data_IF_069223295949
#
_entry.id   IF_069223295949
#
_cell.length_a   1.000
_cell.length_b   1.000
_cell.length_c   1.000
_cell.angle_alpha   90.00
_cell.angle_beta   90.00
_cell.angle_gamma   90.00
#
_symmetry.space_group_name_H-M   'P 1'
#
loop_
_entity.id
_entity.type
_entity.pdbx_description
1 polymer ?
#
# COMPACT_ATOMS: atom_id res chain seq x y z
N UNK A 1 9.27 6.73 -20.71
CA UNK A 1 9.00 5.25 -21.12
C UNK A 1 7.22 5.04 -21.15
N UNK A 2 6.65 4.66 -19.82
CA UNK A 2 4.79 4.56 -19.67
C UNK A 2 4.02 5.66 -20.17
N UNK A 3 4.37 6.76 -19.70
CA UNK A 3 3.87 7.43 -20.57
C UNK A 3 3.88 7.62 -22.46
N UNK A 4 5.28 7.50 -23.02
CA UNK A 4 5.18 6.93 -23.89
C UNK A 4 3.98 6.07 -24.66
N UNK A 5 3.84 4.63 -23.65
CA UNK A 5 3.47 3.86 -24.07
C UNK A 5 1.74 4.12 -24.03
N UNK A 6 1.15 4.27 -22.67
CA UNK A 6 -0.14 4.85 -22.89
C UNK A 6 -0.26 5.75 -23.78
N UNK A 7 0.70 6.44 -24.63
CA UNK A 7 0.01 7.66 -25.25
C UNK A 7 -0.66 6.73 -26.81
N UNK A 8 -0.03 5.75 -26.76
CA UNK A 8 -0.27 4.49 -27.52
C UNK A 8 -1.35 4.34 -27.97
N UNK A 9 -2.42 3.70 -26.66
CA UNK A 9 -3.48 3.16 -26.24
C UNK A 9 -4.73 4.38 -27.39
N UNK A 10 -3.90 5.55 -27.22
CA UNK A 10 -5.08 6.78 -27.52
C UNK A 10 -5.35 7.58 -26.22
N UNK A 11 -4.70 7.34 -25.43
CA UNK A 11 -5.33 8.32 -23.69
C UNK A 11 -4.33 9.54 -24.39
N UNK A 12 -5.24 10.61 -23.57
CA UNK A 12 -4.61 11.69 -22.90
C UNK A 12 -3.73 11.82 -21.94
N UNK A 13 -2.20 12.08 -21.91
CA UNK A 13 -1.09 11.52 -20.81
C UNK A 13 -0.81 12.70 -20.94
N UNK A 14 -0.65 12.98 -19.39
CA UNK A 14 0.20 14.15 -18.19
C UNK A 14 0.98 13.27 -17.06
N UNK A 15 2.24 13.91 -16.92
CA UNK A 15 3.17 13.66 -15.83
C UNK A 15 2.39 14.50 -14.77
N UNK A 16 2.28 14.05 -13.54
CA UNK A 16 1.86 15.08 -12.55
C UNK A 16 2.77 15.14 -11.83
N UNK A 17 3.77 16.15 -11.25
CA UNK A 17 4.47 16.08 -10.46
C UNK A 17 3.83 16.26 -8.82
N UNK A 18 4.42 15.65 -7.85
CA UNK A 18 4.02 15.37 -6.71
C UNK A 18 4.02 17.31 -6.07
N UNK A 19 2.74 17.58 -5.15
CA UNK A 19 2.29 18.64 -4.70
C UNK A 19 2.11 18.02 -3.28
N UNK A 20 1.89 19.19 -2.27
CA UNK A 20 1.91 19.11 -1.07
C UNK A 20 2.25 17.96 -0.34
N UNK A 21 3.34 16.89 -0.25
CA UNK A 21 4.35 15.83 -0.64
C UNK A 21 3.49 15.52 1.48
N UNK A 22 2.66 14.75 1.97
CA UNK A 22 2.71 14.39 3.07
C UNK A 22 3.41 14.12 3.86
N UNK A 23 4.02 14.80 5.19
CA UNK A 23 5.46 13.99 5.53
C UNK A 23 5.25 13.68 6.83
N UNK A 24 5.46 12.06 6.60
CA UNK A 24 6.11 11.33 7.65
C UNK A 24 7.44 11.05 8.12
N UNK A 25 7.81 10.24 9.57
CA UNK A 25 9.22 10.03 9.48
C UNK A 25 10.74 9.97 8.42
N UNK A 26 9.85 9.15 7.73
CA UNK A 26 11.11 8.87 6.61
C UNK A 26 10.63 8.98 5.49
N UNK A 27 9.86 10.11 4.85
CA UNK A 27 9.23 11.01 4.02
C UNK A 27 10.93 11.42 3.10
N UNK A 28 11.03 11.04 2.08
CA UNK A 28 12.22 11.96 1.41
C UNK A 28 11.45 12.93 1.32
N UNK A 29 12.78 14.33 0.51
CA UNK A 29 12.55 15.63 0.82
C UNK A 29 11.34 15.61 -0.55
N UNK A 30 11.55 14.82 -1.88
CA UNK A 30 11.02 14.76 -3.08
C UNK A 30 10.65 13.01 -3.38
N UNK A 31 9.24 13.04 -3.68
CA UNK A 31 9.08 12.25 -4.97
C UNK A 31 9.19 12.19 -6.27
N UNK A 32 8.62 11.08 -6.81
CA UNK A 32 9.00 10.70 -8.32
C UNK A 32 7.55 11.22 -8.84
N UNK A 33 7.54 11.84 -10.42
CA UNK A 33 6.38 12.04 -10.62
C UNK A 33 5.35 10.47 -10.84
N UNK A 34 4.08 11.18 -11.33
CA UNK A 34 3.09 10.16 -11.26
C UNK A 34 2.78 10.09 -13.09
N UNK A 35 2.08 9.44 -13.51
CA UNK A 35 1.85 9.14 -14.82
C UNK A 35 0.11 9.22 -14.76
N UNK A 36 -0.99 10.17 -15.13
CA UNK A 36 -2.32 10.16 -15.47
C UNK A 36 -2.22 10.10 -16.95
N UNK A 37 -3.28 9.20 -17.05
CA UNK A 37 -3.58 9.49 -18.89
C UNK A 37 -5.55 8.88 -18.60
N UNK A 38 -5.82 9.54 -19.67
CA UNK A 38 -7.71 9.77 -19.88
C UNK A 38 -8.06 9.56 -21.02
N UNK A 39 -8.74 8.73 -21.36
CA UNK A 39 -9.37 8.06 -22.39
C UNK A 39 -10.75 8.48 -22.16
N UNK A 40 -11.74 9.23 -23.29
CA UNK A 40 -12.85 9.64 -23.09
C UNK A 40 -13.76 8.46 -24.17
N UNK A 41 -14.88 8.21 -23.73
CA UNK A 41 -15.48 6.97 -24.40
C UNK A 41 -17.10 8.09 -24.22
N UNK A 42 -17.97 7.22 -25.18
CA UNK A 42 -19.46 7.58 -25.49
C UNK A 42 -20.44 7.25 -24.31
N UNK A 43 -19.95 6.43 -23.47
CA UNK A 43 -21.08 6.23 -21.96
C UNK A 43 -21.35 6.99 -21.24
N UNK A 44 -21.09 6.36 -19.85
CA UNK A 44 -21.40 6.99 -18.85
C UNK A 44 -20.74 6.49 -17.43
N UNK A 45 -20.01 5.71 -17.84
CA UNK A 45 -19.01 5.01 -16.65
C UNK A 45 -18.11 5.79 -16.35
N UNK A 46 -17.46 5.90 -15.16
CA UNK A 46 -15.83 6.34 -14.81
C UNK A 46 -15.10 5.73 -14.19
N UNK A 47 -14.29 4.75 -14.57
CA UNK A 47 -13.35 4.00 -14.39
C UNK A 47 -11.99 4.24 -14.23
N UNK A 48 -11.45 4.01 -13.16
CA UNK A 48 -10.39 4.34 -12.57
C UNK A 48 -9.32 3.06 -12.77
N UNK A 49 -7.87 3.35 -13.38
CA UNK A 49 -7.03 2.18 -13.06
C UNK A 49 -5.70 2.41 -12.20
N UNK A 50 -5.50 1.82 -10.97
CA UNK A 50 -4.03 1.89 -10.41
C UNK A 50 -3.22 0.94 -10.29
N UNK A 51 -2.08 1.28 -10.32
CA UNK A 51 -0.82 0.85 -9.64
C UNK A 51 0.17 1.36 -9.79
N UNK A 52 1.70 1.41 -9.50
CA UNK A 52 2.68 2.06 -9.26
C UNK A 52 3.56 1.68 -9.90
N UNK A 53 4.81 2.38 -10.08
CA UNK A 53 6.26 2.06 -10.70
C UNK A 53 7.60 1.96 -10.15
N UNK A 54 6.86 2.48 -8.42
CA UNK A 54 8.45 2.23 -7.60
C UNK A 54 8.95 0.99 -7.09
N UNK A 55 9.46 0.51 -6.83
CA UNK A 55 9.80 -0.85 -6.01
C UNK A 55 10.69 -0.71 -5.05
N UNK A 56 10.97 -1.67 -4.52
CA UNK A 56 11.49 -1.61 -2.76
C UNK A 56 13.30 -2.21 -3.26
N UNK A 57 13.25 -2.48 -4.60
CA UNK A 57 14.62 -3.01 -4.87
C UNK A 57 15.67 -1.60 -5.41
N UNK A 58 17.06 -1.58 -4.85
CA UNK A 58 18.06 -0.39 -4.98
C UNK A 58 18.81 -0.68 -6.34
N UNK A 59 19.16 0.41 -6.64
CA UNK A 59 19.93 0.56 -7.68
C UNK A 59 20.76 -0.20 -7.96
N UNK A 60 20.97 -1.00 -9.15
CA UNK A 60 22.30 -2.01 -9.26
C UNK A 60 22.05 -3.38 -9.14
N UNK A 61 21.09 -3.38 -8.06
CA UNK A 61 20.71 -5.22 -7.93
C UNK A 61 19.91 -6.03 -9.16
N UNK A 62 19.80 -5.23 -10.50
CA UNK A 62 19.45 -6.10 -11.56
C UNK A 62 20.38 -6.98 -11.68
N UNK A 63 22.06 -6.67 -11.98
CA UNK A 63 22.76 -6.94 -12.29
C UNK A 63 23.50 -8.22 -11.83
N UNK A 64 22.65 -8.68 -9.91
CA UNK A 64 22.87 -9.92 -9.04
C UNK A 64 21.60 -10.67 -9.64
N UNK A 65 20.30 -10.05 -10.11
CA UNK A 65 18.88 -10.36 -10.29
C UNK A 65 18.61 -10.44 -11.37
N UNK A 66 19.16 -10.93 -12.17
CA UNK A 66 18.61 -10.63 -13.91
C UNK A 66 17.08 -11.12 -14.38
N UNK A 67 16.82 -10.38 -15.30
CA UNK A 67 14.98 -10.67 -15.72
C UNK A 67 16.05 -12.26 -16.44
N UNK A 68 14.67 -13.29 -15.72
CA UNK A 68 14.84 -14.55 -16.40
C UNK A 68 13.57 -15.35 -16.56
N UNK A 69 13.27 -16.04 -17.04
CA UNK A 69 11.74 -17.29 -16.98
C UNK A 69 12.51 -18.51 -17.29
N UNK A 70 11.59 -19.15 -16.03
CA UNK A 70 11.93 -20.78 -16.23
C UNK A 70 10.59 -21.24 -15.81
N UNK A 71 10.48 -22.45 -16.91
CA UNK A 71 8.92 -22.74 -16.87
C UNK A 71 7.96 -21.81 -17.31
N UNK A 72 6.81 -21.88 -16.23
CA UNK A 72 5.59 -20.92 -16.18
C UNK A 72 5.89 -19.53 -15.53
N UNK A 73 6.94 -19.56 -15.11
CA UNK A 73 7.34 -18.64 -13.72
C UNK A 73 8.53 -17.57 -14.76
N UNK A 74 8.27 -16.18 -14.68
CA UNK A 74 8.99 -14.93 -15.07
C UNK A 74 9.62 -14.46 -13.55
N UNK A 75 10.63 -14.25 -13.52
CA UNK A 75 11.55 -14.13 -12.29
C UNK A 75 12.25 -12.12 -12.79
N UNK A 76 12.07 -11.48 -12.00
CA UNK A 76 12.39 -9.98 -12.05
C UNK A 76 12.20 -9.34 -10.88
N UNK A 77 12.97 -8.01 -10.63
CA UNK A 77 12.42 -7.10 -9.37
C UNK A 77 11.45 -6.30 -9.82
N UNK A 78 10.87 -6.24 -8.48
CA UNK A 78 9.14 -5.58 -8.95
C UNK A 78 8.86 -6.23 -10.22
N UNK A 79 8.68 -7.31 -10.62
CA UNK A 79 7.85 -8.06 -11.35
C UNK A 79 6.49 -8.39 -11.00
N UNK A 80 6.27 -8.79 -9.90
CA UNK A 80 4.93 -9.01 -9.63
C UNK A 80 4.20 -7.64 -8.60
N UNK A 81 5.35 -6.71 -7.92
CA UNK A 81 5.21 -5.62 -7.20
C UNK A 81 6.01 -4.57 -7.47
N UNK A 82 5.32 -3.79 -8.55
CA UNK A 82 3.88 -3.95 -9.25
C UNK A 82 4.14 -3.34 -11.00
N UNK A 83 5.24 -3.80 -11.27
CA UNK A 83 5.23 -4.04 -13.13
C UNK A 83 4.11 -4.65 -13.88
N UNK A 84 4.28 -5.61 -13.13
CA UNK A 84 3.00 -6.15 -13.87
C UNK A 84 1.39 -5.65 -14.37
N UNK A 85 1.29 -4.92 -13.13
CA UNK A 85 0.21 -3.91 -12.64
C UNK A 85 0.26 -2.97 -13.98
N UNK A 86 0.79 -2.04 -14.17
CA UNK A 86 1.90 -0.93 -15.22
C UNK A 86 1.40 -1.59 -16.70
N UNK A 87 1.85 -2.78 -16.10
CA UNK A 87 1.91 -3.62 -18.37
C UNK A 87 0.50 -4.26 -18.25
N UNK A 88 -0.23 -4.59 -17.33
CA UNK A 88 -1.39 -5.24 -17.43
C UNK A 88 -2.48 -3.82 -17.69
N UNK A 89 -2.28 -2.79 -17.31
CA UNK A 89 -3.17 -1.64 -17.48
C UNK A 89 -2.92 -1.84 -18.97
N UNK A 90 -1.57 -1.24 -19.37
CA UNK A 90 -1.30 -0.31 -21.05
C UNK A 90 -2.22 -1.84 -21.79
N UNK A 91 -2.04 -3.13 -21.62
CA UNK A 91 -2.45 -3.87 -22.65
C UNK A 91 -3.77 -4.11 -22.33
N UNK A 92 -4.15 -3.90 -21.22
CA UNK A 92 -5.76 -3.40 -20.95
C UNK A 92 -6.58 -2.88 -21.92
N UNK A 93 -6.03 -1.48 -22.21
CA UNK A 93 -6.43 -0.20 -22.87
C UNK A 93 -5.98 -0.69 -23.94
N UNK A 94 -5.09 -1.31 -24.84
CA UNK A 94 -4.68 -1.40 -26.15
C UNK A 94 -5.68 -2.72 -26.72
N UNK A 95 -6.33 -3.69 -25.60
CA UNK A 95 -6.73 -4.38 -26.07
C UNK A 95 -8.61 -3.53 -26.79
N UNK A 96 -9.18 -2.92 -25.84
CA UNK A 96 -10.29 -1.97 -25.99
C UNK A 96 -9.74 -1.44 -26.94
N UNK A 97 -8.61 -0.27 -27.36
CA UNK A 97 -8.91 0.29 -28.50
C UNK A 97 -8.34 -0.77 -29.96
N UNK A 98 -7.80 -1.96 -29.97
CA UNK A 98 -8.14 -3.42 -30.83
C UNK A 98 -9.52 -3.53 -31.22
N UNK A 99 -10.02 -4.13 -29.96
CA UNK A 99 -11.75 -4.07 -29.95
C UNK A 99 -12.61 -2.76 -30.75
N UNK A 100 -12.46 -1.69 -30.95
CA UNK A 100 -12.70 -0.20 -31.03
C UNK A 100 -13.89 -0.09 -30.24
N UNK A 101 -13.63 -0.25 -28.70
CA UNK A 101 -14.40 -0.08 -27.62
C UNK A 101 -14.05 0.92 -27.03
N UNK A 102 -15.71 1.57 -27.16
CA UNK A 102 -15.55 3.18 -26.45
C UNK A 102 -16.95 3.35 -25.95
N UNK A 103 -17.82 1.75 -25.10
CA UNK A 103 -18.93 2.32 -24.41
C UNK A 103 -19.08 2.75 -23.23
N UNK A 104 -17.68 2.72 -22.90
CA UNK A 104 -17.44 3.53 -21.30
C UNK A 104 -17.55 5.09 -21.43
N UNK A 105 -17.92 5.91 -20.40
CA UNK A 105 -17.85 7.76 -19.64
C UNK A 105 -16.46 7.57 -20.12
N UNK A 106 -15.06 7.68 -18.90
CA UNK A 106 -14.20 7.83 -19.07
C UNK A 106 -13.55 6.28 -18.27
N UNK A 107 -12.24 6.42 -18.65
CA UNK A 107 -11.10 5.41 -18.23
C UNK A 107 -9.85 6.91 -18.28
N UNK A 108 -9.73 6.32 -16.28
CA UNK A 108 -8.39 7.32 -15.71
C UNK A 108 -7.47 6.39 -15.29
N UNK A 109 -6.56 6.35 -15.86
CA UNK A 109 -5.18 5.55 -15.20
C UNK A 109 -4.38 6.48 -14.41
N UNK A 110 -3.77 6.22 -13.33
CA UNK A 110 -2.85 6.84 -12.57
C UNK A 110 -1.72 6.02 -11.84
N UNK A 111 -0.86 5.91 -12.41
CA UNK A 111 0.47 5.11 -11.94
C UNK A 111 1.50 6.46 -10.99
N UNK A 112 1.42 5.82 -10.10
CA UNK A 112 2.27 6.28 -9.09
C UNK A 112 3.75 5.76 -9.34
N UNK A 113 4.64 6.48 -8.04
CA UNK A 113 5.87 6.37 -8.19
C UNK A 113 6.36 6.44 -6.64
N UNK A 114 5.64 6.18 -5.55
CA UNK A 114 5.87 6.42 -4.55
C UNK A 114 4.65 5.76 -3.22
N UNK A 115 4.02 4.54 -3.71
CA UNK A 115 3.69 3.60 -2.84
C UNK A 115 4.41 2.89 -2.15
N UNK A 116 5.45 2.67 -2.23
CA UNK A 116 6.29 1.54 -1.19
C UNK A 116 6.67 2.21 -0.03
N UNK A 117 6.52 3.85 -0.18
CA UNK A 117 7.03 4.19 0.92
C UNK A 117 5.48 5.14 1.34
N UNK A 118 4.25 4.52 0.93
CA UNK A 118 3.09 5.04 1.39
C UNK A 118 2.47 6.27 0.99
N UNK A 119 3.45 6.17 -0.14
CA UNK A 119 2.43 7.37 -0.80
C UNK A 119 2.33 8.61 -0.74
N UNK A 120 3.63 9.12 -0.32
CA UNK A 120 3.15 10.76 0.28
C UNK A 120 2.68 11.53 -0.68
N UNK A 121 3.65 11.57 -1.94
CA UNK A 121 3.09 12.52 -2.97
C UNK A 121 2.13 12.59 -3.29
N UNK A 122 1.57 10.54 -4.17
CA UNK A 122 0.51 10.84 -4.75
C UNK A 122 -1.05 10.86 -3.79
N UNK A 123 -0.75 10.10 -2.95
CA UNK A 123 -2.35 9.74 -2.19
C UNK A 123 -3.08 10.67 -2.44
N UNK A 124 -3.50 11.92 -2.20
CA UNK A 124 -4.03 13.10 -2.49
C UNK A 124 -4.65 13.08 -3.67
N UNK A 125 -3.57 12.83 -5.03
CA UNK A 125 -4.49 13.07 -6.42
C UNK A 125 -5.11 11.48 -6.53
N UNK A 126 -5.02 10.57 -5.72
CA UNK A 126 -5.47 9.12 -6.27
C UNK A 126 -6.89 9.31 -5.00
N UNK A 127 -6.82 10.17 -4.18
CA UNK A 127 -8.10 10.19 -3.35
C UNK A 127 -9.41 11.62 -3.66
N UNK A 128 -8.39 11.89 -4.34
CA UNK A 128 -9.24 13.40 -5.23
C UNK A 128 -9.84 12.65 -6.70
N UNK A 129 -9.07 12.32 -7.09
CA UNK A 129 -9.52 11.38 -8.69
C UNK A 129 -10.78 9.95 -8.24
N UNK A 130 -10.21 8.89 -7.11
CA UNK A 130 -11.43 8.38 -6.75
C UNK A 130 -12.73 8.76 -6.58
N UNK A 131 -13.22 10.13 -5.78
CA UNK A 131 -14.03 10.64 -5.64
C UNK A 131 -15.64 10.71 -6.63
N UNK A 132 -14.98 10.52 -8.38
CA UNK A 132 -15.96 10.73 -9.00
C UNK A 132 -15.85 9.59 -10.18
N UNK A 133 -15.81 8.39 -9.40
CA UNK A 133 -15.18 7.17 -10.03
C UNK A 133 -16.36 6.31 -9.46
N UNK A 134 -16.75 5.36 -10.42
CA UNK A 134 -17.70 4.51 -9.99
C UNK A 134 -17.25 3.06 -10.02
N UNK A 135 -16.01 2.83 -10.58
CA UNK A 135 -15.53 1.75 -10.03
C UNK A 135 -13.76 1.89 -10.12
N UNK A 136 -12.94 1.33 -9.09
CA UNK A 136 -11.31 1.12 -8.94
C UNK A 136 -11.06 0.08 -9.12
N UNK A 137 -10.24 -0.09 -10.16
CA UNK A 137 -9.66 -1.54 -10.01
C UNK A 137 -8.07 -1.30 -10.30
N UNK A 138 -7.43 -1.94 -8.42
CA UNK A 138 -6.21 -1.82 -8.71
C UNK A 138 -5.20 -2.80 -8.70
N UNK A 139 -4.27 -2.88 -9.35
CA UNK A 139 -3.68 -3.67 -10.36
C UNK A 139 -2.74 -4.44 -9.82
N UNK A 140 -2.24 -4.14 -8.32
CA UNK A 140 -1.39 -4.87 -7.30
C UNK A 140 -1.89 -6.17 -7.81
N UNK A 141 -0.35 -6.96 -7.27
CA UNK A 141 -0.55 -8.98 -7.70
C UNK A 141 -1.30 -9.62 -7.12
N UNK A 142 -2.45 -10.76 -7.70
CA UNK A 142 -3.31 -10.98 -7.05
C UNK A 142 -2.58 -12.43 -6.16
N UNK A 143 -1.51 -12.62 -6.17
CA UNK A 143 -1.05 -13.22 -5.24
C UNK A 143 -0.55 -14.90 -5.86
N UNK A 144 -0.24 -15.74 -5.17
CA UNK A 144 0.15 -17.08 -5.62
C UNK A 144 -1.18 -18.05 -6.28
N UNK A 145 -2.50 -17.18 -5.26
CA UNK A 145 -3.13 -17.93 -5.97
C UNK A 145 -4.34 -17.64 -6.62
N UNK A 146 -4.20 -15.73 -6.87
CA UNK A 146 -4.97 -15.10 -7.70
C UNK A 146 -6.05 -14.70 -7.52
N UNK A 147 -6.13 -14.45 -6.08
CA UNK A 147 -7.04 -13.36 -5.13
C UNK A 147 -7.47 -12.15 -5.22
N UNK A 148 -8.38 -11.99 -5.57
CA UNK A 148 -8.70 -10.59 -5.41
C UNK A 148 -9.38 -10.33 -3.81
N UNK A 149 -8.95 -8.94 -3.75
CA UNK A 149 -9.15 -8.78 -2.16
C UNK A 149 -10.43 -7.45 -2.17
N UNK A 150 -10.98 -6.94 -1.19
CA UNK A 150 -12.66 -5.98 -0.86
C UNK A 150 -11.58 -5.63 0.23
N UNK A 151 -10.53 -5.73 0.84
CA UNK A 151 -9.94 -4.84 2.38
C UNK A 151 -8.61 -5.15 2.58
N UNK A 152 -8.47 -4.29 3.07
CA UNK A 152 -6.67 -4.08 2.96
C UNK A 152 -6.59 -3.64 4.58
N UNK A 153 -5.35 -3.97 5.53
CA UNK A 153 -5.17 -2.99 6.49
C UNK A 153 -4.13 -1.44 6.83
N UNK A 154 -5.12 -1.02 7.33
CA UNK A 154 -4.14 0.33 7.64
C UNK A 154 -2.51 -0.25 8.36
N UNK A 155 -1.92 0.93 7.91
CA UNK A 155 -0.86 1.00 8.45
C UNK A 155 -0.16 2.34 9.08
N UNK A 156 -0.08 2.35 10.25
CA UNK A 156 0.64 3.02 10.94
C UNK A 156 1.99 3.02 11.73
N UNK A 157 2.48 3.98 12.01
CA UNK A 157 3.53 3.97 12.74
C UNK A 157 3.41 4.64 14.12
N UNK A 158 4.02 4.14 15.15
CA UNK A 158 4.21 4.93 16.88
C UNK A 158 5.75 5.11 16.98
N UNK A 159 6.40 6.36 17.58
CA UNK A 159 7.79 6.66 17.54
C UNK A 159 8.09 6.93 18.90
N UNK A 160 8.69 6.66 19.99
CA UNK A 160 9.51 6.85 21.49
C UNK A 160 10.66 7.21 21.31
N UNK A 161 10.61 8.79 22.01
CA UNK A 161 11.74 9.37 22.23
C UNK A 161 11.59 9.56 23.66
N UNK A 162 12.79 9.16 24.02
CA UNK A 162 13.23 9.37 25.44
C UNK A 162 14.53 10.07 25.61
N UNK A 163 14.08 11.05 26.22
CA UNK A 163 15.18 12.15 26.83
C UNK A 163 15.72 12.32 28.40
N UNK A 164 16.86 11.97 28.71
CA UNK A 164 17.49 11.44 29.99
C UNK A 164 18.35 12.33 30.31
N UNK A 165 19.27 11.94 30.86
CA UNK A 165 20.96 12.97 31.41
C UNK A 165 21.53 11.96 31.51
N UNK A 166 22.56 12.22 30.74
CA UNK A 166 24.71 11.21 30.64
C UNK A 166 25.10 11.32 32.11
N UNK A 167 25.91 10.60 32.41
CA UNK A 167 26.66 10.42 33.91
C UNK A 167 27.75 9.24 33.87
N UNK A 168 28.41 9.05 34.55
CA UNK A 168 29.36 8.05 34.42
C UNK A 168 29.02 7.05 35.66
N UNK A 169 28.49 5.87 34.52
CA UNK A 169 27.81 4.72 35.11
C UNK A 169 28.50 3.90 36.57
N UNK A 170 29.82 3.98 37.01
CA UNK A 170 30.53 3.80 37.78
C UNK A 170 30.54 4.28 38.90
N UNK A 171 31.15 6.04 38.58
CA UNK A 171 31.15 6.61 39.67
C UNK A 171 30.59 7.88 39.93
N UNK A 172 29.13 8.54 39.24
CA UNK A 172 28.23 8.89 39.81
C UNK A 172 26.69 8.99 39.29
N UNK A 173 26.73 7.31 39.40
CA UNK A 173 25.29 7.12 38.44
C UNK A 173 24.22 7.78 38.88
N UNK A 174 23.89 8.32 39.64
CA UNK A 174 22.82 8.98 40.62
C UNK A 174 23.02 10.56 40.01
N UNK A 175 23.68 10.98 39.26
CA UNK A 175 23.83 12.45 38.60
C UNK A 175 23.00 12.02 37.27
N UNK A 176 22.68 10.81 36.69
CA UNK A 176 22.13 10.49 35.37
C UNK A 176 20.75 10.06 35.45
N UNK A 177 20.03 10.63 34.38
CA UNK A 177 18.55 9.83 34.23
C UNK A 177 18.64 8.71 32.95
N UNK A 178 19.01 7.30 33.34
CA UNK A 178 18.83 6.50 32.11
C UNK A 178 17.69 6.43 31.56
N UNK A 179 17.76 7.01 29.80
CA UNK A 179 16.89 6.88 28.51
C UNK A 179 16.73 5.72 28.58
N UNK A 180 17.22 4.79 28.75
CA UNK A 180 17.73 3.41 28.31
C UNK A 180 16.24 2.42 29.50
N UNK A 181 16.68 2.40 30.58
CA UNK A 181 15.53 2.26 31.89
C UNK A 181 14.38 2.55 31.63
N UNK A 182 14.27 4.19 31.50
CA UNK A 182 12.43 4.59 30.95
C UNK A 182 11.81 3.52 29.47
N UNK A 183 12.92 3.86 28.74
CA UNK A 183 12.20 3.48 27.67
C UNK A 183 11.83 1.92 27.74
N UNK A 184 12.85 1.09 28.55
CA UNK A 184 12.16 -0.15 28.54
C UNK A 184 10.89 -0.63 29.59
N UNK A 185 10.34 0.58 29.96
CA UNK A 185 9.21 1.07 31.11
C UNK A 185 8.00 1.23 30.27
N UNK A 186 8.31 1.87 29.24
CA UNK A 186 7.31 2.62 28.23
C UNK A 186 7.08 1.42 27.51
N UNK A 187 7.75 0.89 26.58
CA UNK A 187 7.88 -0.13 26.00
C UNK A 187 6.68 -1.36 26.93
N UNK A 188 7.12 -1.54 28.19
CA UNK A 188 6.79 -2.98 28.70
C UNK A 188 4.78 -2.49 29.14
N UNK A 189 4.89 -1.70 29.55
CA UNK A 189 3.35 -0.57 29.40
C UNK A 189 2.60 -0.33 28.57
N UNK A 190 3.15 -0.33 27.08
CA UNK A 190 2.72 -0.39 25.88
C UNK A 190 2.20 -1.40 24.67
N UNK A 191 2.65 -2.55 25.50
CA UNK A 191 2.63 -3.79 24.42
C UNK A 191 1.86 -4.16 24.53
N UNK A 192 0.38 -4.49 24.95
CA UNK A 192 -0.32 -4.70 25.84
C UNK A 192 -1.78 -4.34 24.71
N UNK A 193 -1.55 -3.42 23.81
CA UNK A 193 -2.76 -2.67 22.99
C UNK A 193 -3.14 -3.55 21.66
N UNK A 194 -2.15 -4.06 21.40
CA UNK A 194 -3.19 -5.55 20.19
C UNK A 194 -4.14 -6.16 20.65
N UNK A 195 -5.38 -5.98 19.77
CA UNK A 195 -6.77 -6.43 20.00
C UNK A 195 -7.11 -7.73 18.98
N UNK A 196 -7.26 -8.74 19.00
CA UNK A 196 -7.81 -9.62 17.98
C UNK A 196 -8.96 -9.49 17.47
N UNK A 197 -10.12 -8.87 18.20
CA UNK A 197 -11.76 -8.90 17.96
C UNK A 197 -11.68 -7.19 17.40
N UNK A 198 -10.41 -6.10 16.92
CA UNK A 198 -11.02 -5.57 16.18
C UNK A 198 -9.71 -5.46 14.86
N UNK A 199 -8.88 -6.53 14.97
CA UNK A 199 -7.59 -6.85 14.11
C UNK A 199 -6.63 -5.84 14.50
N UNK A 200 -6.82 -4.83 15.35
CA UNK A 200 -5.78 -4.00 16.25
C UNK A 200 -4.39 -4.75 16.35
N UNK A 201 -3.41 -5.08 15.79
CA UNK A 201 -1.43 -5.03 15.93
C UNK A 201 -0.99 -3.99 16.25
N UNK A 202 -0.03 -4.31 17.60
CA UNK A 202 1.09 -3.28 17.42
C UNK A 202 1.63 -4.30 17.92
N UNK A 203 3.24 -3.89 17.50
CA UNK A 203 4.30 -4.68 17.68
C UNK A 203 5.52 -3.08 17.98
N UNK A 204 6.49 -3.21 18.58
CA UNK A 204 7.32 -2.61 18.65
C UNK A 204 8.71 -3.33 18.48
N UNK A 205 9.38 -3.06 17.18
CA UNK A 205 10.24 -3.38 16.68
C UNK A 205 11.41 -3.09 16.30
N UNK A 206 11.92 -2.18 16.25
CA UNK A 206 12.63 -1.16 16.69
C UNK A 206 13.33 -0.41 17.98
N UNK A 207 14.13 -0.63 18.66
CA UNK A 207 14.66 -0.23 19.90
C UNK A 207 16.30 0.20 19.67
N UNK A 208 16.40 1.68 20.08
CA UNK A 208 18.23 1.95 20.39
C UNK A 208 18.28 2.76 21.54
N UNK A 209 19.29 2.47 22.38
CA UNK A 209 19.93 3.80 23.52
C UNK A 209 21.73 3.04 23.69
N UNK A 210 21.82 4.17 23.91
CA UNK A 210 23.47 4.43 23.97
C UNK A 210 23.92 4.13 23.53
N UNK A 211 25.83 4.29 23.74
CA UNK A 211 26.73 3.66 22.38
C UNK A 211 27.67 3.27 23.56
N UNK A 212 28.13 4.16 24.50
CA UNK A 212 29.49 3.27 25.19
C UNK A 212 28.87 2.44 26.82
N UNK A 213 29.45 1.31 26.92
CA UNK A 213 28.65 1.05 28.39
C UNK A 213 29.27 1.54 29.83
N UNK A 214 30.10 2.37 29.90
CA UNK A 214 30.12 3.21 30.81
C UNK A 214 29.58 4.48 30.92
N UNK A 215 28.45 4.57 30.17
CA UNK A 215 27.86 6.20 30.58
C UNK A 215 26.68 5.52 30.44
N UNK A 216 25.97 6.35 31.30
CA UNK A 216 24.51 6.28 31.93
C UNK A 216 23.75 6.96 30.19
N UNK A 217 22.98 6.40 29.48
CA UNK A 217 22.51 7.01 27.97
C UNK A 217 21.34 8.38 28.45
N UNK A 218 21.52 8.99 27.69
CA UNK A 218 20.77 10.43 27.53
C UNK A 218 19.77 10.28 26.56
N UNK A 219 19.65 9.61 25.47
CA UNK A 219 18.75 9.09 24.58
C UNK A 219 18.64 7.92 24.23
N UNK A 220 17.62 7.73 24.30
CA UNK A 220 16.45 6.41 24.03
C UNK A 220 15.85 6.37 22.95
N UNK A 221 15.48 5.96 21.78
CA UNK A 221 13.85 5.65 20.67
C UNK A 221 13.42 4.09 20.52
N UNK A 222 12.45 4.49 20.33
CA UNK A 222 11.91 2.46 20.11
C UNK A 222 10.92 3.34 18.66
N UNK A 223 10.73 1.82 17.63
CA UNK A 223 9.40 2.33 16.82
C UNK A 223 8.60 1.27 16.37
N UNK A 224 7.51 1.44 16.47
CA UNK A 224 5.98 0.25 16.24
C UNK A 224 5.76 0.79 15.42
N UNK A 225 5.78 -1.29 14.40
CA UNK A 225 4.75 -1.06 13.13
C UNK A 225 2.56 -1.75 13.82
N UNK A 226 2.26 -0.41 13.28
CA UNK A 226 0.35 -0.67 13.69
C UNK A 226 0.08 -1.06 12.42
N UNK A 227 -0.83 -1.80 13.00
CA UNK A 227 -2.06 -2.53 11.67
C UNK A 227 -3.63 -1.90 12.57
N UNK A 228 -4.24 -1.66 11.75
CA UNK A 228 -5.63 -1.59 11.97
C UNK A 228 -6.60 -1.87 10.53
N UNK A 229 -8.34 -1.72 11.13
CA UNK A 229 -8.95 -2.42 10.10
C UNK A 229 -10.06 -1.26 10.31
N UNK A 230 -9.98 -0.24 10.64
CA UNK A 230 -11.08 0.95 10.72
C UNK A 230 -9.72 1.83 10.84
N UNK A 231 -9.94 3.23 10.85
CA UNK A 231 -9.36 4.32 10.93
C UNK A 231 -9.27 4.88 12.56
N UNK A 232 -10.78 4.69 12.97
CA UNK A 232 -10.88 5.20 14.57
C UNK A 232 -9.86 4.33 15.34
N UNK A 233 -9.52 2.98 15.00
CA UNK A 233 -8.63 2.54 15.81
C UNK A 233 -7.25 2.58 16.11
N UNK A 234 -6.92 3.24 14.93
CA UNK A 234 -5.59 4.48 15.15
C UNK A 234 -5.45 5.46 16.30
N UNK A 235 -7.16 6.40 15.59
CA UNK A 235 -7.12 7.15 16.63
C UNK A 235 -7.35 6.58 18.29
N UNK A 236 -8.05 5.77 18.06
CA UNK A 236 -8.00 5.11 19.72
C UNK A 236 -6.70 5.03 20.04
N UNK A 237 -5.97 4.19 19.51
CA UNK A 237 -4.73 3.46 20.44
C UNK A 237 -4.11 4.52 19.98
N UNK A 238 -4.06 6.05 19.58
CA UNK A 238 -3.00 6.85 19.53
C UNK A 238 -3.37 7.74 21.04
N UNK A 239 -4.34 7.62 21.28
CA UNK A 239 -4.89 8.76 22.48
C UNK A 239 -4.30 7.77 23.68
N UNK A 240 -5.13 6.53 23.41
CA UNK A 240 -4.10 5.73 24.87
C UNK A 240 -2.35 5.85 24.71
N UNK A 241 -1.86 5.37 23.78
CA UNK A 241 -0.50 5.60 23.82
C UNK A 241 0.12 7.05 24.61
N UNK A 242 -0.60 8.16 24.29
CA UNK A 242 -0.38 9.52 24.53
C UNK A 242 -0.66 9.38 25.90
N UNK A 243 -1.56 8.87 26.64
CA UNK A 243 -2.51 9.28 28.03
C UNK A 243 -1.04 8.28 28.91
N UNK A 244 -0.35 6.78 28.27
CA UNK A 244 0.43 5.98 29.02
C UNK A 244 1.60 6.22 29.52
N UNK A 245 2.06 6.69 28.23
CA UNK A 245 2.99 7.53 28.16
C UNK A 245 3.68 9.16 29.26
N UNK A 246 2.16 9.08 29.71
CA UNK A 246 2.67 9.93 31.27
C UNK A 246 2.85 9.17 32.44
N UNK A 247 3.10 8.05 32.75
CA UNK A 247 3.31 7.24 33.47
C UNK A 247 4.62 6.79 33.11
N UNK A 248 5.64 7.91 34.34
CA UNK A 248 7.05 7.28 34.10
C UNK A 248 7.86 6.90 34.92
N UNK A 249 8.69 5.72 34.65
CA UNK A 249 9.27 5.53 35.79
C UNK A 249 10.33 6.04 36.42
N UNK A 250 11.29 7.64 35.70
CA UNK A 250 11.83 8.39 36.03
C UNK A 250 11.24 9.46 35.88
N UNK A 251 10.43 10.07 37.11
CA UNK A 251 10.05 11.16 36.85
C UNK A 251 10.89 12.47 36.26
N UNK A 252 12.13 12.92 36.18
CA UNK A 252 13.03 13.72 35.66
C UNK A 252 13.32 13.28 34.17
N UNK A 253 12.82 12.25 33.36
CA UNK A 253 12.97 12.25 32.06
C UNK A 253 11.96 12.47 31.27
N UNK A 254 12.37 13.31 30.11
CA UNK A 254 11.12 13.73 28.84
C UNK A 254 10.93 12.46 28.27
N UNK A 255 9.75 12.07 27.85
CA UNK A 255 8.96 10.93 27.31
C UNK A 255 8.20 11.86 25.92
N UNK A 256 8.48 11.66 24.63
CA UNK A 256 7.72 11.90 23.26
C UNK A 256 7.21 10.80 22.85
N UNK A 257 6.05 11.19 22.16
CA UNK A 257 5.62 9.61 21.40
C UNK A 257 5.25 11.04 19.90
N UNK A 258 5.69 10.49 19.00
CA UNK A 258 4.89 10.74 17.31
C UNK A 258 4.35 9.47 17.21
N UNK A 259 3.08 9.75 16.17
CA UNK A 259 2.36 8.41 16.20
C UNK A 259 1.98 9.04 14.34
N UNK A 260 1.93 8.31 14.01
CA UNK A 260 1.51 7.92 11.99
C UNK A 260 0.74 7.18 11.91
N UNK A 261 -0.22 7.81 10.85
CA UNK A 261 -1.34 6.66 10.14
C UNK A 261 -0.88 7.12 9.08
N UNK A 262 0.17 5.72 8.29
CA UNK A 262 0.68 6.00 6.74
C UNK A 262 -0.33 5.60 5.98
N UNK A 263 -1.11 4.41 6.20
CA UNK A 263 -1.65 4.73 4.99
C UNK A 263 -3.38 4.08 5.58
N UNK A 264 -4.36 4.37 5.23
CA UNK A 264 -6.11 4.05 5.85
C UNK A 264 -5.87 2.66 5.32
N UNK A 265 -7.22 1.69 5.83
CA UNK A 265 -7.54 0.69 5.53
C UNK A 265 -8.90 0.85 4.61
N UNK A 266 -8.49 -0.23 3.66
CA UNK A 266 -9.85 -0.25 2.74
C UNK A 266 -10.88 -1.08 3.45
N UNK A 267 -12.03 -0.67 3.22
CA UNK A 267 -13.12 -1.54 3.49
C UNK A 267 -14.05 -2.16 2.47
N UNK A 268 -14.32 -3.43 2.66
CA UNK A 268 -15.08 -3.64 1.67
C UNK A 268 -16.44 -3.11 1.58
N UNK A 269 -17.35 -2.50 0.40
CA UNK A 269 -18.61 -2.03 0.75
C UNK A 269 -19.37 -3.22 -0.32
N UNK A 270 -20.41 -2.87 -0.45
CA UNK A 270 -21.73 -3.81 -1.56
C UNK A 270 -21.36 -3.54 -2.87
N UNK A 271 -20.99 -2.60 -2.92
CA UNK A 271 -20.78 -2.41 -4.66
C UNK A 271 -19.58 -3.28 -5.06
N UNK A 272 -18.34 -3.35 -4.03
CA UNK A 272 -17.25 -3.92 -4.42
C UNK A 272 -17.55 -5.70 -4.15
N UNK A 273 -18.89 -5.73 -3.32
CA UNK A 273 -18.18 -7.48 -3.40
C UNK A 273 -19.39 -7.96 -4.71
N UNK A 274 -20.47 -6.74 -5.11
CA UNK A 274 -20.46 -7.32 -6.18
C UNK A 274 -20.33 -7.42 -7.88
N UNK A 275 -19.05 -6.68 -7.67
CA UNK A 275 -18.12 -6.77 -8.74
C UNK A 275 -17.04 -8.04 -8.57
N UNK A 276 -17.15 -8.42 -7.22
CA UNK A 276 -16.26 -9.46 -7.50
C UNK A 276 -16.88 -10.92 -7.49
N UNK A 277 -18.35 -10.42 -7.60
CA UNK A 277 -19.11 -11.86 -7.74
C UNK A 277 -19.17 -12.14 -9.25
N UNK A 278 -19.38 -10.74 -10.08
CA UNK A 278 -19.46 -10.74 -11.37
C UNK A 278 -17.86 -11.39 -12.00
N UNK A 279 -16.85 -10.79 -11.09
CA UNK A 279 -15.41 -11.03 -11.57
C UNK A 279 -15.38 -12.75 -11.87
N UNK A 280 -15.84 -13.35 -10.59
CA UNK A 280 -15.95 -14.44 -10.15
C UNK A 280 -17.10 -15.29 -11.10
N UNK A 281 -17.78 -14.76 -11.71
CA UNK A 281 -18.56 -15.66 -12.34
C UNK A 281 -18.27 -15.45 -14.15
N UNK A 282 -17.15 -14.39 -14.38
CA UNK A 282 -16.80 -14.26 -15.74
C UNK A 282 -15.78 -15.69 -15.67
N UNK A 283 -14.74 -15.65 -14.63
CA UNK A 283 -13.51 -16.50 -14.39
C UNK A 283 -14.08 -18.37 -14.80
N UNK A 284 -14.95 -18.25 -13.99
CA UNK A 284 -15.93 -19.95 -13.94
C UNK A 284 -16.22 -19.81 -15.39
N UNK A 285 -17.14 -18.69 -15.98
CA UNK A 285 -18.19 -19.84 -17.12
C UNK A 285 -16.86 -19.17 -18.79
N UNK A 286 -16.07 -18.64 -18.44
CA UNK A 286 -15.27 -18.33 -19.34
C UNK A 286 -13.53 -18.63 -19.40
N UNK A 287 -13.54 -19.31 -18.65
CA UNK A 287 -12.33 -20.23 -17.98
C UNK A 287 -12.43 -21.62 -17.65
N UNK A 288 -13.52 -21.70 -17.10
CA UNK A 288 -13.75 -22.97 -15.98
C UNK A 288 -12.67 -22.65 -14.88
N UNK A 289 -12.14 -21.43 -14.56
CA UNK A 289 -11.48 -21.21 -13.33
C UNK A 289 -12.19 -21.09 -11.81
N UNK A 290 -11.74 -21.19 -10.73
CA UNK A 290 -11.89 -20.73 -9.54
C UNK A 290 -11.55 -19.37 -9.62
N UNK A 291 -12.21 -18.60 -8.66
CA UNK A 291 -11.43 -17.18 -8.22
C UNK A 291 -11.54 -17.19 -6.84
N UNK A 292 -11.01 -17.01 -6.20
CA UNK A 292 -10.80 -16.47 -4.58
C UNK A 292 -11.25 -14.96 -3.99
N UNK A 293 -11.97 -14.51 -3.48
CA UNK A 293 -12.20 -13.31 -2.80
C UNK A 293 -11.97 -13.49 -1.60
N UNK A 294 -10.74 -12.15 -1.30
CA UNK A 294 -10.68 -12.27 0.17
C UNK A 294 -11.64 -10.90 0.67
N UNK A 295 -12.73 -11.37 1.47
CA UNK A 295 -13.41 -10.00 2.06
C UNK A 295 -12.64 -9.64 3.40
N UNK A 296 -11.83 -9.84 3.69
CA UNK A 296 -11.02 -9.68 5.35
C UNK A 296 -9.33 -9.03 4.83
N UNK A 297 -9.28 -8.08 5.55
CA UNK A 297 -8.00 -7.92 5.28
C UNK A 297 -6.59 -8.64 5.74
N UNK A 298 -5.64 -8.96 5.07
CA UNK A 298 -4.16 -9.70 5.63
C UNK A 298 -3.01 -9.34 6.13
N UNK A 299 -3.54 -8.31 6.01
CA UNK A 299 -2.00 -7.16 6.97
C UNK A 299 -1.77 -6.41 5.90
N UNK A 300 -1.92 -6.52 5.11
CA UNK A 300 -0.68 -5.70 3.77
C UNK A 300 -1.71 -4.42 3.32
N UNK A 301 -1.29 -3.30 3.16
CA UNK A 301 -1.63 -2.04 2.57
C UNK A 301 -1.77 -1.54 1.43
N UNK A 302 -2.62 -1.62 0.38
CA UNK A 302 -2.48 -0.81 -1.14
C UNK A 302 -2.77 0.57 -1.10
N UNK A 303 -2.92 1.10 -2.56
CA UNK A 303 -3.25 2.22 -2.64
C UNK A 303 -4.65 2.27 -2.92
N UNK A 304 -5.16 0.90 -3.42
CA UNK A 304 -6.41 1.29 -3.16
C UNK A 304 -7.32 1.80 -1.98
N UNK A 305 -6.72 1.64 -1.02
CA UNK A 305 -7.27 2.36 0.61
C UNK A 305 -7.34 3.89 0.69
N UNK A 306 -5.97 5.05 -0.34
CA UNK A 306 -6.62 6.21 -0.66
C UNK A 306 -7.23 5.99 -1.18
N UNK A 307 -8.08 5.49 -2.50
CA UNK A 307 -9.24 5.53 -3.26
C UNK A 307 -9.76 5.63 -2.56
N UNK A 308 -10.41 4.87 -1.69
CA UNK A 308 -11.16 4.26 -0.83
C UNK A 308 -11.99 5.37 0.31
N UNK A 309 -10.68 6.06 0.28
CA UNK A 309 -10.88 6.89 1.98
C UNK A 309 -12.51 8.10 2.13
N UNK A 310 -12.50 8.34 0.30
CA UNK A 310 -13.68 9.52 0.55
C UNK A 310 -14.56 9.23 -0.80
N UNK A 311 -14.51 7.81 -1.20
CA UNK A 311 -15.16 7.25 -2.52
C UNK A 311 -16.41 6.55 -1.78
N UNK A 312 -17.36 6.02 -2.71
CA UNK A 312 -18.10 5.38 -2.84
C UNK A 312 -18.27 4.09 -3.75
N UNK A 313 -16.82 4.66 -4.68
CA UNK A 313 -16.87 3.32 -5.92
C UNK A 313 -16.21 2.00 -5.44
N UNK A 314 -16.98 1.01 -6.42
CA UNK A 314 -16.77 -0.20 -6.21
C UNK A 314 -15.38 -0.59 -6.19
N UNK A 315 -14.47 -1.05 -5.30
CA UNK A 315 -12.73 -1.58 -6.03
C UNK A 315 -12.47 -2.75 -5.22
N UNK A 316 -11.95 -3.07 -6.40
CA UNK A 316 -11.61 -4.25 -6.68
C UNK A 316 -9.67 -4.27 -6.77
N UNK A 317 -9.09 -4.78 -5.74
CA UNK A 317 -7.41 -5.09 -5.11
C UNK A 317 -7.27 -6.33 -5.50
N UNK A 318 -6.07 -6.45 -5.77
CA UNK A 318 -5.46 -7.44 -6.66
C UNK A 318 -5.72 -8.27 -7.61
N UNK A 319 -6.46 -7.15 -9.05
CA UNK A 319 -6.12 -7.38 -10.25
C UNK A 319 -5.57 -7.44 -11.32
N UNK A 320 -3.83 -7.55 -11.07
CA UNK A 320 -2.71 -7.75 -11.64
C UNK A 320 -2.62 -9.18 -11.61
N UNK A 321 -1.81 -9.66 -12.39
CA UNK A 321 -1.18 -11.28 -12.31
C UNK A 321 -1.19 -11.63 -11.16
N UNK A 322 -1.07 -13.58 -11.06
CA UNK A 322 -0.56 -13.99 -10.18
C UNK A 322 0.97 -14.38 -9.77
N UNK A 323 1.22 -14.25 -8.85
CA UNK A 323 2.51 -14.66 -8.46
C UNK A 323 3.28 -15.01 -7.04
N UNK A 324 4.60 -14.39 -6.58
CA UNK A 324 5.07 -15.07 -5.28
C UNK A 324 6.28 -14.25 -5.06
N UNK A 325 6.87 -14.04 -3.81
CA UNK A 325 8.30 -13.39 -3.78
C UNK A 325 8.16 -12.25 -3.72
N UNK A 326 7.25 -11.30 -3.76
CA UNK A 326 7.23 -9.66 -3.42
C UNK A 326 7.90 -9.16 -2.05
N UNK A 327 8.66 -8.11 -2.43
CA UNK A 327 10.11 -7.97 -1.30
C UNK A 327 11.07 -9.12 -1.29
N UNK A 328 11.46 -9.77 -2.00
CA UNK A 328 11.92 -10.82 -1.85
C UNK A 328 12.95 -11.26 -2.87
N UNK A 329 14.34 -11.16 -2.09
CA UNK A 329 15.25 -10.97 -2.94
C UNK A 329 15.39 -12.52 -3.59
N UNK A 330 16.15 -12.42 -4.78
CA UNK A 330 16.15 -13.58 -6.00
C UNK A 330 14.28 -14.95 -5.91
N UNK A 331 13.21 -14.14 -5.48
CA UNK A 331 12.45 -14.95 -5.15
C UNK A 331 11.48 -14.24 -5.99
N UNK A 332 11.06 -13.04 -6.15
CA UNK A 332 10.07 -12.68 -7.16
C UNK A 332 9.67 -12.88 -8.52
N UNK A 333 8.25 -13.19 -8.67
CA UNK A 333 8.01 -13.64 -10.03
C UNK A 333 6.72 -13.53 -10.22
N UNK A 334 6.14 -13.75 -11.80
CA UNK A 334 4.55 -14.23 -11.86
C UNK A 334 4.72 -15.01 -13.06
N UNK A 335 3.05 -15.56 -13.01
CA UNK A 335 3.19 -16.45 -13.85
C UNK A 335 2.12 -16.62 -15.02
N UNK A 336 3.10 -16.85 -16.20
CA UNK A 336 2.79 -16.37 -17.15
C UNK A 336 0.89 -17.14 -17.48
N UNK A 337 0.86 -18.49 -17.19
CA UNK A 337 -0.43 -18.57 -17.63
C UNK A 337 -2.11 -18.15 -17.00
N UNK A 338 -1.37 -17.12 -16.00
CA UNK A 338 -1.88 -15.92 -14.94
C UNK A 338 -2.51 -14.64 -16.11
N UNK A 339 -1.42 -14.23 -16.93
CA UNK A 339 -1.67 -13.43 -18.02
C UNK A 339 -3.20 -13.34 -18.84
N UNK A 340 -3.27 -14.16 -19.52
CA UNK A 340 -4.39 -14.20 -20.64
C UNK A 340 -6.13 -14.25 -19.39
N UNK A 341 -6.12 -14.82 -18.79
CA UNK A 341 -7.39 -14.69 -17.92
C UNK A 341 -6.90 -13.44 -17.06
N UNK A 342 -6.26 -12.54 -16.93
CA UNK A 342 -6.19 -11.47 -16.17
C UNK A 342 -6.61 -10.14 -17.19
N UNK A 343 -5.61 -9.65 -17.98
CA UNK A 343 -6.11 -8.90 -19.11
C UNK A 343 -7.59 -9.56 -19.49
N UNK A 344 -7.88 -10.61 -19.92
CA UNK A 344 -9.11 -11.17 -20.03
C UNK A 344 -10.48 -10.56 -18.91
N UNK A 345 -9.83 -10.65 -18.06
CA UNK A 345 -10.86 -10.08 -16.36
C UNK A 345 -11.29 -8.34 -17.07
N UNK A 346 -9.74 -8.01 -16.65
CA UNK A 346 -10.00 -6.76 -16.50
C UNK A 346 -10.59 -5.84 -18.03
N UNK A 347 -10.19 -6.33 -18.81
CA UNK A 347 -11.22 -5.77 -20.21
C UNK A 347 -12.26 -6.30 -20.04
N UNK A 348 -12.79 -7.25 -19.77
CA UNK A 348 -14.68 -7.89 -19.98
C UNK A 348 -15.17 -7.04 -18.53
N UNK A 349 -14.46 -6.60 -17.24
CA UNK A 349 -14.94 -6.36 -16.65
C UNK A 349 -15.61 -4.68 -17.14
N UNK A 350 -14.52 -3.68 -18.06
CA UNK A 350 -14.87 -2.57 -17.86
C UNK A 350 -15.39 -2.67 -19.17
N UNK A 351 -15.72 -3.58 -20.20
CA UNK A 351 -16.82 -3.58 -20.88
C UNK A 351 -18.53 -3.97 -20.43
N UNK A 352 -18.54 -4.94 -19.30
CA UNK A 352 -20.15 -5.30 -19.05
C UNK A 352 -20.56 -3.91 -17.61
N UNK A 353 -19.77 -3.13 -16.99
CA UNK A 353 -19.63 -2.42 -16.60
C UNK A 353 -19.97 -0.73 -17.35
N UNK A 354 -19.53 -0.72 -18.60
CA UNK A 354 -20.17 -0.02 -19.61
C UNK A 354 -21.23 0.22 -19.86
N UNK A 355 -22.11 -1.37 -19.93
CA UNK A 355 -23.48 -1.65 -20.61
C UNK A 355 -24.41 -2.02 -19.60
N UNK A 356 -23.68 -1.60 -18.04
CA UNK A 356 -24.95 -2.21 -17.18
C UNK A 356 -25.71 -0.59 -16.76
N UNK A 357 -25.29 0.63 -17.45
CA UNK A 357 -25.76 1.82 -17.32
C UNK A 357 -26.33 2.26 -18.19
N UNK A 358 -26.87 1.20 -19.28
CA UNK A 358 -27.67 1.50 -20.49
C UNK A 358 -29.03 1.03 -20.27
#
# INVERSE_FOLDING_TARGET
YVAEQLKTTGAEVSIVEPKDIYRMDDTPQQTGPMVKAVLKGKGSSKIMLIAHMDTVYLTGMLKDQPFKMEGDKVFGLGILDDKQGVAAIIHTLDLLKKLNYQDYGTITVLLNSDEEISSPGSRKLITETAQDQDVVLSFEGGGKDGSLRLATSGIGAAYLEVHGKSAHAGVKPEAGINALTELSHQILQLQDLSNPKTGLKLNWTVASAGKVRNVIPDLATAQADVRALQVKDFQQVERVLQERIKHKKLADSEVKLKFEMRRPPLMANPQAKKLAEQAQLIYKTDFNLPMKVLAEATGGGTDAAFAGLNSKAAILEGMGLSGDGAHSNNAEYILVESIVPRLYLATKLIMDLSTAQK
#
